data_IF_822104712047
#
_entry.id   IF_822104712047
#
_cell.length_a   1.000
_cell.length_b   1.000
_cell.length_c   1.000
_cell.angle_alpha   90.00
_cell.angle_beta   90.00
_cell.angle_gamma   90.00
#
_symmetry.space_group_name_H-M   'P 1'
#
loop_
_entity.id
_entity.type
_entity.pdbx_description
1 polymer ?
#
# COMPACT_ATOMS: atom_id res chain seq x y z
N UNK A 1 5.35 -19.20 6.39
CA UNK A 1 4.01 -18.24 7.38
C UNK A 1 3.68 -17.25 6.70
N UNK A 2 1.92 -17.53 7.18
CA UNK A 2 1.22 -16.74 6.66
C UNK A 2 0.94 -15.50 6.41
N UNK A 3 1.81 -14.99 7.37
CA UNK A 3 1.51 -13.45 7.70
C UNK A 3 2.40 -12.95 8.45
N UNK A 4 3.47 -11.68 8.55
CA UNK A 4 4.30 -11.02 9.54
C UNK A 4 3.54 -10.77 10.62
N UNK A 5 4.42 -10.64 11.59
CA UNK A 5 3.90 -10.17 13.36
C UNK A 5 3.43 -8.57 12.88
N UNK A 6 3.51 -8.23 12.15
CA UNK A 6 3.49 -6.68 12.80
C UNK A 6 1.49 -6.60 11.77
N UNK A 7 1.30 -7.72 10.75
CA UNK A 7 -0.21 -7.96 9.99
C UNK A 7 -0.87 -8.78 11.47
N UNK A 8 -0.24 -9.75 12.27
CA UNK A 8 -1.15 -10.57 12.97
C UNK A 8 -2.32 -9.91 13.80
N UNK A 9 -2.57 -8.10 14.00
CA UNK A 9 -3.43 -7.57 14.36
C UNK A 9 -4.85 -7.45 13.68
N UNK A 10 -4.45 -7.80 12.57
CA UNK A 10 -5.93 -7.91 11.57
C UNK A 10 -5.68 -9.74 10.81
N UNK A 11 -4.77 -10.48 10.69
CA UNK A 11 -4.58 -11.61 10.74
C UNK A 11 -4.38 -13.06 11.67
N UNK A 12 -5.18 -14.35 11.33
CA UNK A 12 -4.68 -15.19 12.16
C UNK A 12 -3.34 -15.97 11.61
N UNK A 13 -2.20 -16.66 12.11
CA UNK A 13 -1.11 -16.57 11.49
C UNK A 13 -0.92 -18.04 11.37
N UNK A 14 -2.17 -18.82 11.84
CA UNK A 14 -2.38 -20.64 12.24
C UNK A 14 -3.24 -20.68 11.26
N UNK A 15 -4.31 -19.88 11.04
CA UNK A 15 -5.75 -20.17 10.31
C UNK A 15 -5.62 -18.97 9.09
N UNK A 16 -4.30 -18.86 8.51
CA UNK A 16 -4.51 -18.13 7.55
C UNK A 16 -5.68 -16.93 7.03
N UNK A 17 -6.23 -16.52 7.77
CA UNK A 17 -7.63 -15.99 7.99
C UNK A 17 -7.57 -14.59 8.76
N UNK A 18 -8.64 -13.41 8.08
CA UNK A 18 -8.65 -12.19 8.76
C UNK A 18 -9.13 -12.28 10.03
N UNK A 19 -8.60 -11.27 10.81
CA UNK A 19 -9.73 -11.43 12.13
C UNK A 19 -10.62 -10.78 12.17
N UNK A 20 -11.84 -11.34 13.10
CA UNK A 20 -13.23 -10.20 13.02
C UNK A 20 -13.25 -9.24 11.66
N UNK A 21 -14.28 -8.49 11.58
CA UNK A 21 -14.10 -7.72 10.70
C UNK A 21 -13.20 -7.30 9.64
N UNK A 22 -12.42 -7.31 9.93
CA UNK A 22 -11.49 -7.05 8.90
C UNK A 22 -11.09 -6.84 7.57
N UNK A 23 -11.19 -5.58 6.95
CA UNK A 23 -11.06 -6.15 5.05
C UNK A 23 -9.59 -6.04 4.59
N UNK A 24 -8.12 -6.28 5.20
CA UNK A 24 -7.19 -5.93 4.75
C UNK A 24 -6.41 -6.62 6.09
N UNK A 25 -5.24 -6.63 5.62
CA UNK A 25 -4.40 -7.49 6.84
C UNK A 25 -3.09 -6.41 6.59
N UNK A 26 -2.65 -6.40 5.34
CA UNK A 26 -1.09 -5.42 5.04
C UNK A 26 -1.40 -4.96 3.92
N UNK A 27 -0.19 -4.38 3.70
CA UNK A 27 0.14 -3.28 2.62
C UNK A 27 0.04 -2.03 2.94
N UNK A 28 0.23 -0.69 1.81
CA UNK A 28 0.08 0.45 1.74
C UNK A 28 -1.15 0.70 2.33
N UNK A 29 -2.07 0.29 1.59
CA UNK A 29 -3.66 0.75 1.26
C UNK A 29 -4.31 -0.05 2.51
N UNK A 30 -3.81 -0.40 3.86
CA UNK A 30 -4.87 -0.88 5.21
C UNK A 30 -4.65 -0.31 6.34
N UNK A 31 -5.31 0.70 7.04
CA UNK A 31 -6.03 1.15 8.04
C UNK A 31 -5.70 0.09 9.20
N UNK A 32 -5.03 0.25 9.82
CA UNK A 32 -5.07 -0.95 11.36
C UNK A 32 -5.52 0.00 12.68
N UNK A 33 -6.80 -0.23 12.77
CA UNK A 33 -7.69 0.78 13.73
C UNK A 33 -7.73 0.24 15.18
N UNK A 34 -7.66 1.03 15.82
CA UNK A 34 -7.54 0.52 17.68
C UNK A 34 -9.04 0.88 17.77
N UNK A 35 -9.70 -0.28 18.39
CA UNK A 35 -11.62 0.35 19.03
C UNK A 35 -10.30 -0.12 20.31
N UNK A 36 -11.46 1.42 21.11
CA UNK A 36 -11.44 1.59 22.32
C UNK A 36 -12.03 0.44 23.14
N UNK A 37 -11.44 -0.04 24.39
CA UNK A 37 -12.08 -0.55 25.40
C UNK A 37 -12.85 -0.11 25.87
N UNK A 38 -14.09 -0.59 25.39
CA UNK A 38 -15.19 -0.62 26.31
C UNK A 38 -16.26 -1.83 26.25
N UNK A 39 -15.06 -3.40 25.42
CA UNK A 39 -15.63 -4.47 25.43
C UNK A 39 -14.40 -5.23 26.48
N UNK A 40 -14.62 -5.09 27.61
CA UNK A 40 -14.17 -6.08 29.16
C UNK A 40 -14.85 -7.52 28.49
N UNK A 41 -13.90 -7.91 27.54
CA UNK A 41 -13.92 -10.10 27.05
C UNK A 41 -12.58 -10.09 26.69
N UNK A 42 -11.07 -10.82 27.35
CA UNK A 42 -10.11 -11.44 27.53
C UNK A 42 -9.46 -11.20 25.86
N UNK A 43 -8.39 -10.17 26.17
CA UNK A 43 -7.02 -10.94 25.29
C UNK A 43 -6.77 -11.60 24.09
N UNK A 44 -6.83 -10.88 23.04
CA UNK A 44 -7.08 -10.65 21.73
C UNK A 44 -7.53 -9.00 21.45
N UNK A 45 -6.52 -8.15 20.91
CA UNK A 45 -6.23 -6.86 20.77
C UNK A 45 -7.61 -6.82 20.08
N UNK A 46 -8.07 -6.00 20.41
CA UNK A 46 -9.82 -4.89 19.84
C UNK A 46 -8.79 -4.26 18.88
N UNK A 47 -8.76 -4.78 17.79
CA UNK A 47 -8.26 -3.92 16.42
C UNK A 47 -9.19 -4.59 15.50
N UNK A 48 -9.43 -3.57 14.32
CA UNK A 48 -10.00 -4.16 13.35
C UNK A 48 -9.13 -2.98 11.62
N UNK A 49 -9.32 -4.18 10.94
CA UNK A 49 -8.23 -3.14 9.75
C UNK A 49 -9.35 -3.09 8.52
N UNK A 50 -9.09 -1.70 8.01
CA UNK A 50 -9.68 -1.14 6.60
C UNK A 50 -9.19 -1.31 5.53
N UNK A 51 -9.43 -1.15 4.32
CA UNK A 51 -9.10 -0.27 3.28
C UNK A 51 -9.05 1.24 3.20
N UNK A 52 -8.13 1.73 3.06
CA UNK A 52 -7.93 3.14 2.83
C UNK A 52 -8.51 3.46 1.83
N UNK A 53 -9.60 4.69 1.79
CA UNK A 53 -10.43 5.19 1.14
C UNK A 53 -9.64 5.49 -0.48
N UNK A 54 -10.58 5.31 -1.40
CA UNK A 54 -9.85 5.90 -2.93
C UNK A 54 -9.60 7.31 -2.58
N UNK A 55 -8.47 7.05 -3.74
CA UNK A 55 -7.55 8.39 -3.63
C UNK A 55 -6.69 8.89 -2.59
N UNK A 56 -6.47 8.05 -1.80
CA UNK A 56 -5.57 8.25 -0.52
C UNK A 56 -4.17 7.91 -1.39
N UNK A 57 -2.70 8.53 -1.12
CA UNK A 57 -1.99 8.58 -1.39
C UNK A 57 -1.16 7.43 -0.94
N UNK A 58 -0.79 6.27 -1.49
CA UNK A 58 0.19 5.18 -1.01
C UNK A 58 1.70 4.77 -1.54
N UNK A 59 1.71 5.53 -2.36
CA UNK A 59 3.24 5.29 -2.71
C UNK A 59 3.19 7.28 -3.32
N UNK A 60 4.83 7.77 -3.18
CA UNK A 60 4.31 9.32 -3.40
C UNK A 60 5.49 8.94 -4.61
N UNK A 61 5.64 9.58 -4.99
CA UNK A 61 6.55 10.66 -6.88
C UNK A 61 8.09 9.93 -6.10
N UNK A 62 8.94 9.30 -6.58
CA UNK A 62 10.21 9.24 -6.73
C UNK A 62 10.80 9.98 -7.82
N UNK A 63 10.86 11.39 -7.63
CA UNK A 63 11.60 12.13 -8.84
C UNK A 63 10.79 12.53 -9.64
N UNK A 64 10.93 13.49 -10.46
CA UNK A 64 9.73 14.34 -11.40
C UNK A 64 9.99 13.56 -12.69
N UNK A 65 10.29 12.48 -12.82
CA UNK A 65 9.97 11.45 -13.65
C UNK A 65 8.41 10.24 -13.44
N UNK A 66 8.60 10.45 -12.05
CA UNK A 66 7.56 9.39 -11.75
C UNK A 66 6.28 9.99 -11.20
N UNK A 67 4.63 9.04 -10.87
CA UNK A 67 4.24 9.41 -10.56
C UNK A 67 3.68 8.89 -9.60
N UNK A 68 2.73 9.83 -8.36
CA UNK A 68 2.21 9.24 -7.23
C UNK A 68 1.09 8.06 -7.62
N UNK A 69 1.15 7.14 -6.54
CA UNK A 69 0.08 6.29 -6.42
C UNK A 69 -0.98 6.43 -5.71
N UNK A 70 -2.06 5.55 -5.85
CA UNK A 70 -3.25 5.77 -4.81
C UNK A 70 -4.02 5.09 -4.67
N UNK A 71 -4.47 4.25 -3.58
CA UNK A 71 -5.60 3.57 -2.98
C UNK A 71 -6.59 3.79 -4.12
N UNK A 72 -7.30 2.51 -4.76
CA UNK A 72 -8.42 2.18 -5.10
C UNK A 72 -9.52 2.47 -4.15
N UNK A 73 -9.83 2.21 -3.40
CA UNK A 73 -10.56 1.60 -1.74
C UNK A 73 -11.09 0.27 -1.98
N UNK A 74 -10.58 -0.64 -2.69
CA UNK A 74 -10.74 -1.89 -3.22
C UNK A 74 -9.82 -2.78 -2.56
N UNK A 75 -8.69 -2.67 -3.19
CA UNK A 75 -7.38 -3.09 -2.81
C UNK A 75 -6.37 -3.08 -1.51
N UNK A 76 -5.71 -3.62 -0.69
CA UNK A 76 -4.90 -3.53 0.19
C UNK A 76 -3.92 -3.04 -0.11
N UNK A 77 -3.39 -3.00 -1.53
CA UNK A 77 -1.84 -2.98 -2.74
C UNK A 77 -1.76 -2.06 -3.27
N UNK A 78 -1.05 -0.92 -3.44
CA UNK A 78 -1.02 0.63 -4.19
C UNK A 78 -1.16 -0.51 -5.33
N UNK A 79 -1.97 -0.14 -6.44
CA UNK A 79 -2.15 -0.09 -8.09
C UNK A 79 -0.55 -0.44 -8.65
N UNK A 80 -0.88 -0.72 -9.78
CA UNK A 80 0.76 -0.66 -10.06
C UNK A 80 1.79 0.58 -10.50
N UNK A 81 2.55 0.77 -9.92
CA UNK A 81 3.53 1.94 -10.43
C UNK A 81 3.89 2.30 -11.97
N UNK A 82 3.35 3.47 -12.01
CA UNK A 82 2.79 4.51 -12.85
C UNK A 82 3.95 5.70 -13.17
N UNK A 83 4.23 5.62 -14.28
CA UNK A 83 5.37 6.97 -14.74
C UNK A 83 5.07 8.15 -15.69
N UNK A 84 5.28 8.90 -15.71
CA UNK A 84 4.67 9.71 -17.04
C UNK A 84 5.49 9.25 -18.55
N UNK A 85 4.79 9.54 -19.20
CA UNK A 85 4.58 8.88 -20.41
C UNK A 85 6.24 9.14 -21.51
N UNK A 86 6.35 8.22 -22.06
CA UNK A 86 7.87 8.10 -22.11
C UNK A 86 8.10 9.28 -23.61
N UNK A 87 9.19 9.92 -23.55
CA UNK A 87 9.71 11.05 -24.02
C UNK A 87 8.84 12.38 -23.59
N UNK A 88 8.24 12.13 -21.86
CA UNK A 88 8.15 13.90 -21.86
C UNK A 88 9.32 13.82 -20.91
N UNK A 89 8.95 15.24 -21.18
CA UNK A 89 10.16 15.82 -20.65
C UNK A 89 10.10 15.97 -18.91
N UNK A 90 11.26 15.18 -18.32
CA UNK A 90 10.92 15.72 -16.51
C UNK A 90 13.22 15.53 -16.04
N UNK A 91 12.92 15.84 -15.08
CA UNK A 91 14.41 16.18 -14.51
C UNK A 91 15.14 15.10 -13.31
N UNK A 92 16.45 14.87 -13.46
CA UNK A 92 17.58 14.18 -12.38
C UNK A 92 17.06 14.84 -11.05
N UNK A 93 17.65 14.09 -10.19
CA UNK A 93 17.66 15.61 -8.71
C UNK A 93 18.91 16.08 -8.73
N UNK A 94 19.95 16.17 -9.92
CA UNK A 94 20.89 17.50 -10.35
C UNK A 94 20.74 18.73 -11.18
N UNK A 95 18.88 18.25 -11.31
CA UNK A 95 18.07 19.71 -12.31
C UNK A 95 18.70 19.37 -13.68
N UNK A 96 19.17 18.31 -14.59
CA UNK A 96 19.62 17.62 -15.62
C UNK A 96 18.39 17.27 -16.29
N UNK A 97 18.08 17.60 -17.35
CA UNK A 97 16.64 17.59 -18.51
C UNK A 97 17.18 16.11 -19.02
N UNK A 98 16.16 15.27 -18.33
CA UNK A 98 15.78 13.52 -19.14
C UNK A 98 14.55 13.58 -19.61
N UNK A 99 14.61 12.79 -21.29
CA UNK A 99 13.47 12.41 -21.17
C UNK A 99 12.93 11.01 -20.41
N UNK A 100 11.51 10.64 -19.76
CA UNK A 100 10.98 9.24 -19.73
C UNK A 100 11.59 8.72 -20.63
N UNK A 101 12.42 7.32 -20.17
CA UNK A 101 13.22 6.52 -20.93
C UNK A 101 12.46 5.27 -19.83
N UNK A 102 11.57 4.78 -19.36
CA UNK A 102 10.50 4.30 -19.01
C UNK A 102 11.52 2.69 -19.92
N UNK A 103 12.54 2.09 -19.15
CA UNK A 103 13.04 1.11 -20.29
C UNK A 103 12.26 -0.70 -20.12
N UNK A 104 11.07 -0.40 -20.64
CA UNK A 104 11.18 -1.66 -21.31
C UNK A 104 12.29 -2.53 -21.46
N UNK A 105 13.11 -3.31 -21.26
CA UNK A 105 13.57 -4.09 -21.12
C UNK A 105 12.81 -5.48 -22.14
N UNK A 106 13.05 -5.10 -23.16
CA UNK A 106 12.48 -5.99 -24.51
C UNK A 106 13.85 -5.29 -25.37
N UNK A 107 14.68 -6.08 -25.21
CA UNK A 107 16.14 -6.10 -26.12
C UNK A 107 16.94 -6.96 -25.48
N UNK A 108 17.00 -8.08 -24.59
CA UNK A 108 18.11 -9.15 -24.61
C UNK A 108 17.15 -10.40 -24.21
#
# INVERSE_FOLDING_TARGET
>A
TSCPEKWQACCDPVRCRLRGNSQCAGGPCCDIIKKNSLENVNRSASFYCKLKPSGTICRNESGTCDLPEYCDGHSQWCPADVYKIDGELCYTDEGRRVSVIIFKNSLF
#
